data_IF_877744311594
#
_entry.id   IF_877744311594
#
_cell.length_a   1.000
_cell.length_b   1.000
_cell.length_c   1.000
_cell.angle_alpha   90.00
_cell.angle_beta   90.00
_cell.angle_gamma   90.00
#
_symmetry.space_group_name_H-M   'P 1'
#
loop_
_entity.id
_entity.type
_entity.pdbx_description
1 polymer ?
#
# COMPACT_ATOMS: atom_id res chain seq x y z
N UNK A 1 -18.40 -4.93 -5.29
CA UNK A 1 -17.19 -5.49 -5.42
C UNK A 1 -15.60 -4.99 -4.69
N UNK A 2 -14.77 -5.81 -4.34
CA UNK A 2 -14.19 -4.88 -3.81
C UNK A 2 -12.36 -4.88 -4.56
N UNK A 3 -12.53 -3.82 -4.61
CA UNK A 3 -11.09 -3.51 -5.55
C UNK A 3 -9.68 -4.06 -4.87
N UNK A 4 -8.87 -4.57 -5.77
CA UNK A 4 -7.59 -4.89 -5.04
C UNK A 4 -6.41 -4.01 -6.02
N UNK A 5 -5.53 -3.45 -5.22
CA UNK A 5 -4.59 -2.07 -5.83
C UNK A 5 -3.08 -3.11 -5.53
N UNK A 6 -2.32 -2.60 -6.67
CA UNK A 6 -1.20 -3.16 -6.36
C UNK A 6 -0.12 -1.85 -6.21
N UNK A 7 1.01 -2.57 -5.99
CA UNK A 7 2.23 -1.09 -5.31
C UNK A 7 1.98 -0.03 -6.06
N UNK A 8 2.26 -0.24 -7.70
CA UNK A 8 2.18 0.80 -8.19
C UNK A 8 0.69 1.90 -8.09
N UNK A 9 -0.36 1.65 -8.29
CA UNK A 9 -1.17 2.02 -8.21
C UNK A 9 -1.52 2.53 -6.66
N UNK A 10 -1.64 2.46 -5.71
CA UNK A 10 -1.30 2.88 -4.27
C UNK A 10 -0.71 3.94 -4.01
N UNK A 11 0.70 3.93 -4.71
CA UNK A 11 1.76 4.86 -4.96
C UNK A 11 1.28 6.09 -5.24
N UNK A 12 0.22 5.67 -6.42
CA UNK A 12 -0.39 6.62 -7.47
C UNK A 12 -1.16 7.34 -6.43
N UNK A 13 -2.13 6.95 -5.93
CA UNK A 13 -3.56 6.97 -4.71
C UNK A 13 -3.25 7.44 -4.07
N UNK A 14 -2.11 7.63 -3.47
CA UNK A 14 -2.00 7.90 -1.74
C UNK A 14 -2.51 8.86 -1.16
N UNK A 15 -2.54 9.88 -2.01
CA UNK A 15 -2.79 11.53 -1.59
C UNK A 15 -4.37 11.05 -1.48
N UNK A 16 -5.45 10.80 -2.48
CA UNK A 16 -6.57 10.49 -2.70
C UNK A 16 -7.58 9.02 -2.22
N UNK A 17 -6.57 8.02 -1.71
CA UNK A 17 -7.40 6.87 -1.58
C UNK A 17 -8.19 6.72 -0.63
N UNK A 18 -8.46 7.15 0.40
CA UNK A 18 -9.41 7.34 1.66
C UNK A 18 -10.72 8.47 0.69
N UNK A 19 -10.90 9.24 -0.11
CA UNK A 19 -11.37 9.99 -0.32
C UNK A 19 -12.61 9.63 -1.25
N UNK A 20 -12.32 8.49 -2.02
CA UNK A 20 -13.39 7.93 -3.06
C UNK A 20 -14.38 7.49 -2.18
N UNK A 21 -13.90 7.12 -0.73
CA UNK A 21 -15.04 6.15 0.12
C UNK A 21 -15.36 4.53 -0.60
N UNK A 22 -14.63 4.02 -1.18
CA UNK A 22 -14.89 2.67 -1.94
C UNK A 22 -14.22 1.80 -1.00
N UNK A 23 -14.92 0.43 -0.92
CA UNK A 23 -13.81 -0.72 -0.26
C UNK A 23 -12.70 -1.08 -0.87
N UNK A 24 -12.03 -1.07 -0.19
CA UNK A 24 -10.38 -2.12 -1.40
C UNK A 24 -9.70 -2.55 -0.37
N UNK A 25 -8.74 -3.31 -0.92
CA UNK A 25 -8.40 -4.48 -0.27
C UNK A 25 -7.09 -4.40 -0.70
N UNK A 26 -5.48 -4.98 0.05
CA UNK A 26 -4.31 -4.92 -0.38
C UNK A 26 -3.99 -6.52 -0.01
N UNK A 27 -3.21 -6.79 -0.65
CA UNK A 27 -2.96 -8.08 -0.18
C UNK A 27 -1.12 -7.89 0.38
N UNK A 28 -1.47 -9.27 1.70
CA UNK A 28 -0.21 -8.63 2.14
C UNK A 28 1.48 -8.93 1.60
N UNK A 29 1.67 -9.26 0.55
CA UNK A 29 2.55 -9.17 -0.71
C UNK A 29 2.66 -7.53 -0.55
N UNK A 30 1.90 -6.95 -1.40
CA UNK A 30 1.78 -5.27 -1.53
C UNK A 30 2.59 -4.46 -0.46
N UNK A 31 2.12 -4.96 1.28
CA UNK A 31 2.42 -4.42 2.37
C UNK A 31 3.91 -4.60 2.28
N UNK A 32 4.67 -6.23 2.22
CA UNK A 32 6.10 -5.96 2.25
C UNK A 32 6.82 -5.39 1.51
N UNK A 33 5.93 -5.58 0.28
CA UNK A 33 6.99 -4.59 -1.22
C UNK A 33 7.24 -3.36 -0.77
N UNK A 34 6.21 -2.38 -0.19
CA UNK A 34 5.83 -1.10 0.41
C UNK A 34 7.34 -0.88 1.83
N UNK A 35 6.94 -2.07 2.51
CA UNK A 35 8.13 -2.05 3.53
C UNK A 35 9.43 -2.08 2.97
N UNK A 36 9.72 -3.04 1.74
CA UNK A 36 11.06 -2.99 1.08
C UNK A 36 11.54 -1.62 0.58
N UNK A 37 10.85 -1.11 -0.15
CA UNK A 37 10.61 0.33 -1.15
C UNK A 37 11.01 0.90 -0.23
N UNK A 38 10.79 1.19 1.74
CA UNK A 38 11.42 1.96 2.51
C UNK A 38 12.57 2.13 2.93
N UNK A 39 13.05 0.81 2.75
CA UNK A 39 14.78 0.51 3.23
C UNK A 39 15.16 0.85 1.56
N UNK A 40 14.47 0.33 0.55
CA UNK A 40 16.10 0.42 -0.73
C UNK A 40 16.69 1.06 -0.79
N UNK A 41 17.88 1.27 -0.56
CA UNK A 41 19.12 2.37 -1.19
C UNK A 41 18.74 2.50 -2.69
N UNK A 42 18.66 1.79 -3.19
CA UNK A 42 18.68 1.82 -4.66
C UNK A 42 17.78 2.65 -5.06
N UNK A 43 16.23 2.87 -4.75
CA UNK A 43 15.16 3.38 -5.09
C UNK A 43 15.39 4.90 -4.72
N UNK A 44 14.68 5.66 -5.94
CA UNK A 44 14.17 6.85 -6.01
C UNK A 44 14.03 7.68 -4.49
N UNK A 45 14.43 9.01 -4.55
CA UNK A 45 13.63 9.40 -3.02
C UNK A 45 12.47 10.00 -2.82
N UNK A 46 11.74 10.34 -4.25
CA UNK A 46 10.49 10.44 -4.50
C UNK A 46 9.65 9.51 -4.36
N UNK A 47 10.07 7.97 -4.48
CA UNK A 47 9.14 6.44 -4.22
C UNK A 47 9.48 6.82 -3.01
N UNK A 48 10.65 6.92 -2.07
CA UNK A 48 10.80 5.93 -0.65
C UNK A 48 9.91 7.14 -0.43
N UNK A 49 9.86 8.40 -0.15
CA UNK A 49 9.04 9.24 0.52
C UNK A 49 7.19 8.60 0.04
N UNK A 50 7.03 8.91 -0.96
CA UNK A 50 5.63 8.17 -1.55
C UNK A 50 5.36 6.83 -0.47
N UNK A 51 6.23 6.17 -0.22
CA UNK A 51 6.07 4.47 0.11
C UNK A 51 5.80 5.05 1.35
N UNK A 52 5.99 5.51 2.56
CA UNK A 52 6.44 6.50 3.53
C UNK A 52 4.99 6.82 4.07
N UNK A 53 4.71 7.66 2.98
CA UNK A 53 3.14 8.62 3.44
C UNK A 53 2.51 7.68 2.95
N UNK A 54 2.22 6.68 2.28
CA UNK A 54 1.14 5.94 1.91
C UNK A 54 1.30 4.60 2.99
N UNK A 55 2.17 4.23 3.51
CA UNK A 55 2.28 3.59 5.25
C UNK A 55 1.40 4.28 6.13
N UNK A 56 2.35 5.20 6.13
CA UNK A 56 1.40 6.87 7.37
C UNK A 56 0.24 6.33 6.92
N UNK A 57 -0.69 6.88 5.88
CA UNK A 57 -1.68 6.63 5.86
C UNK A 57 -2.74 5.71 5.94
N UNK A 58 -2.38 4.50 5.48
CA UNK A 58 -2.87 3.29 6.40
C UNK A 58 -2.99 2.68 7.47
N UNK A 59 -1.91 3.34 8.24
CA UNK A 59 -1.72 3.12 9.70
C UNK A 59 -2.75 3.79 10.41
N UNK A 60 -3.22 5.23 9.55
CA UNK A 60 -4.09 5.79 10.36
C UNK A 60 -5.44 5.40 10.17
N UNK A 61 -5.49 4.92 9.10
CA UNK A 61 -6.64 4.46 8.60
C UNK A 61 -7.02 2.61 8.72
N UNK A 62 -6.70 2.65 9.73
CA UNK A 62 -6.58 0.90 10.08
C UNK A 62 -7.90 0.48 10.30
N UNK A 63 -8.15 -0.81 10.02
CA UNK A 63 -9.68 -1.14 9.90
C UNK A 63 -10.89 -0.56 8.97
N UNK A 64 -10.04 0.48 8.11
CA UNK A 64 -11.05 1.10 7.11
C UNK A 64 -10.88 0.55 5.59
N UNK A 65 -10.07 -0.40 5.30
CA UNK A 65 -9.96 -1.62 4.41
C UNK A 65 -9.38 -2.62 4.38
N UNK A 66 -9.13 -3.76 3.38
CA UNK A 66 -9.25 -5.15 3.97
C UNK A 66 -8.01 -5.39 3.30
N UNK A 67 -7.26 -6.43 3.94
CA UNK A 67 -5.83 -7.11 4.00
C UNK A 67 -6.07 -8.33 3.72
N UNK A 68 -5.50 -8.71 2.63
CA UNK A 68 -5.59 -10.37 2.03
C UNK A 68 -4.21 -10.61 1.83
N UNK A 69 -4.30 -11.84 2.72
CA UNK A 69 -2.94 -12.67 3.29
C UNK A 69 -2.95 -13.93 2.38
N UNK A 70 -2.08 -13.88 1.57
CA UNK A 70 -1.62 -14.98 0.60
C UNK A 70 -0.39 -15.63 1.05
N UNK A 71 -0.15 -17.13 1.37
CA UNK A 71 0.55 -18.20 1.36
C UNK A 71 1.51 -18.43 0.32
N UNK A 72 2.43 -17.59 -0.39
CA UNK A 72 3.44 -18.61 -1.74
C UNK A 72 4.63 -19.27 -0.66
N UNK A 73 4.50 -20.25 -1.54
CA UNK A 73 5.51 -21.36 -1.40
C UNK A 73 5.12 -22.34 -0.65
N UNK A 74 4.16 -22.55 -0.29
CA UNK A 74 3.06 -23.53 0.50
C UNK A 74 2.46 -24.79 -0.35
#
# INVERSE_FOLDING_TARGET
MIKFYDTSSLLLKADTLFEEQEEFAISSITLEELEHIKTAANKDADVKYAARKLTHILDTHMGEYHVEIFNEGM
#
